data_IF_747310357855
#
_entry.id   IF_747310357855
#
_cell.length_a   1.000
_cell.length_b   1.000
_cell.length_c   1.000
_cell.angle_alpha   90.00
_cell.angle_beta   90.00
_cell.angle_gamma   90.00
#
_symmetry.space_group_name_H-M   'P 1'
#
loop_
_entity.id
_entity.type
_entity.pdbx_description
1 polymer ?
#
# COMPACT_ATOMS: atom_id res chain seq x y z
N UNK A 1 7.86 -19.97 56.45
CA UNK A 1 8.78 -20.13 55.18
C UNK A 1 8.53 -19.58 53.71
N UNK A 2 8.92 -18.31 53.82
CA UNK A 2 10.25 -17.42 53.69
C UNK A 2 11.52 -17.97 52.85
N UNK A 3 11.95 -17.34 51.78
CA UNK A 3 13.05 -17.59 51.36
C UNK A 3 13.14 -18.16 49.66
N UNK A 4 13.08 -17.90 48.65
CA UNK A 4 13.99 -16.49 48.09
C UNK A 4 14.33 -16.18 46.91
N UNK A 5 13.90 -14.54 46.55
CA UNK A 5 13.88 -14.61 45.40
C UNK A 5 15.44 -14.06 45.02
N UNK A 6 15.53 -14.97 43.23
CA UNK A 6 16.76 -14.34 42.79
C UNK A 6 16.87 -14.21 41.36
N UNK A 7 16.97 -12.44 41.44
CA UNK A 7 17.17 -11.56 40.11
C UNK A 7 18.68 -11.84 39.34
N UNK A 8 18.64 -11.74 38.47
CA UNK A 8 20.21 -11.89 37.63
C UNK A 8 19.90 -11.48 36.00
N UNK A 9 20.22 -10.46 36.30
CA UNK A 9 20.41 -9.55 34.85
C UNK A 9 21.52 -9.86 34.38
N UNK A 10 22.16 -9.57 33.02
CA UNK A 10 23.64 -9.28 32.44
C UNK A 10 23.33 -9.36 30.49
N UNK A 11 23.49 -8.40 30.25
CA UNK A 11 23.62 -8.11 28.90
C UNK A 11 24.92 -8.55 28.84
N UNK A 12 25.34 -8.79 27.22
CA UNK A 12 26.62 -8.36 27.13
C UNK A 12 26.69 -8.98 25.53
N UNK A 13 26.38 -7.28 24.52
CA UNK A 13 26.75 -7.27 23.20
C UNK A 13 28.38 -7.93 23.36
N UNK A 14 28.47 -8.73 22.33
CA UNK A 14 29.70 -8.87 21.75
C UNK A 14 29.76 -8.42 20.46
N UNK A 15 30.34 -7.29 20.05
CA UNK A 15 30.57 -6.10 19.20
C UNK A 15 32.07 -7.20 18.64
N UNK A 16 31.97 -7.59 17.41
CA UNK A 16 33.56 -7.69 16.17
C UNK A 16 33.67 -7.53 15.13
N UNK A 17 34.16 -5.81 15.61
CA UNK A 17 34.86 -5.31 14.32
C UNK A 17 35.61 -5.89 13.30
N UNK A 18 35.04 -6.60 12.45
CA UNK A 18 36.42 -6.58 11.65
C UNK A 18 36.54 -6.01 10.02
N UNK A 19 37.33 -5.05 10.77
CA UNK A 19 37.72 -3.96 9.30
C UNK A 19 38.63 -4.70 8.21
N UNK A 20 37.98 -5.02 7.23
CA UNK A 20 38.66 -5.55 6.22
C UNK A 20 38.41 -4.41 5.11
N UNK A 21 39.59 -3.28 4.72
CA UNK A 21 40.02 -2.68 3.96
C UNK A 21 40.33 -3.44 2.44
N UNK A 22 39.23 -3.38 1.69
CA UNK A 22 39.71 -4.03 0.51
C UNK A 22 40.10 -2.99 -0.31
N UNK A 23 41.23 -2.15 -0.53
CA UNK A 23 41.71 -1.35 -1.57
C UNK A 23 41.80 -1.93 -2.99
N UNK A 24 40.91 -2.04 -3.91
CA UNK A 24 41.08 -2.73 -4.94
C UNK A 24 40.97 -1.49 -5.99
N UNK A 25 41.54 -1.52 -7.13
CA UNK A 25 42.59 -0.37 -7.92
C UNK A 25 41.18 -0.20 -9.12
N UNK A 26 41.22 0.58 -9.42
CA UNK A 26 40.41 1.11 -10.91
C UNK A 26 41.23 1.20 -11.81
N UNK A 27 41.18 0.09 -12.88
CA UNK A 27 41.78 -0.19 -13.85
C UNK A 27 40.72 0.41 -15.28
N UNK A 28 41.34 1.78 -15.98
CA UNK A 28 40.08 2.01 -17.14
C UNK A 28 40.94 0.90 -18.53
N UNK A 29 39.71 0.07 -18.61
CA UNK A 29 40.52 -0.99 -19.68
C UNK A 29 40.32 -0.32 -21.10
N UNK A 30 41.85 0.07 -21.58
CA UNK A 30 41.77 0.43 -22.94
C UNK A 30 41.26 -0.51 -23.99
N UNK A 31 40.87 0.84 -24.79
CA UNK A 31 39.95 0.11 -25.93
C UNK A 31 40.92 -0.24 -26.87
N UNK A 32 41.27 -1.45 -26.98
CA UNK A 32 41.67 -1.94 -28.68
C UNK A 32 41.33 -1.96 -29.65
N UNK A 33 41.47 -0.72 -30.44
CA UNK A 33 41.16 -0.60 -31.57
C UNK A 33 41.15 -1.84 -32.82
N UNK A 34 40.63 -2.58 -33.09
CA UNK A 34 40.50 -3.76 -33.88
C UNK A 34 40.98 -2.89 -35.21
N UNK A 35 42.33 -3.20 -36.04
CA UNK A 35 43.00 -3.18 -37.01
C UNK A 35 42.02 -3.25 -38.38
N UNK A 36 41.50 -2.27 -39.12
CA UNK A 36 40.75 -3.49 -40.17
C UNK A 36 42.12 -3.95 -40.86
N UNK A 37 42.00 -5.31 -41.39
CA UNK A 37 42.51 -5.83 -41.92
C UNK A 37 41.68 -6.30 -42.93
N UNK A 38 42.35 -6.64 -44.40
CA UNK A 38 41.88 -7.83 -45.69
C UNK A 38 40.25 -7.32 -45.70
N UNK A 39 39.85 -6.26 -46.96
CA UNK A 39 39.49 -6.79 -47.99
C UNK A 39 40.22 -7.39 -49.02
N UNK A 40 39.95 -9.01 -48.82
CA UNK A 40 40.15 -9.81 -50.09
C UNK A 40 39.22 -10.16 -50.80
N UNK A 41 37.99 -10.00 -51.38
CA UNK A 41 36.87 -10.59 -51.57
C UNK A 41 36.99 -12.11 -52.26
N UNK A 42 37.05 -13.04 -51.71
CA UNK A 42 36.83 -14.26 -52.23
C UNK A 42 36.23 -15.21 -50.45
N UNK A 43 34.79 -14.49 -50.44
CA UNK A 43 34.25 -15.64 -49.48
C UNK A 43 32.67 -16.18 -49.86
N UNK A 44 32.35 -17.44 -49.82
CA UNK A 44 31.19 -18.15 -50.81
C UNK A 44 30.21 -17.52 -49.83
N UNK A 45 28.84 -17.10 -50.30
CA UNK A 45 27.82 -16.29 -49.95
C UNK A 45 27.34 -17.07 -48.32
N UNK A 46 27.22 -17.31 -47.61
CA UNK A 46 26.38 -17.69 -46.46
C UNK A 46 25.19 -16.77 -46.69
N UNK A 47 23.86 -17.35 -47.03
CA UNK A 47 22.44 -16.65 -47.42
C UNK A 47 22.15 -16.80 -46.18
N UNK A 48 22.07 -14.72 -45.33
CA UNK A 48 21.40 -15.03 -44.31
C UNK A 48 19.96 -15.13 -44.35
N UNK A 49 19.65 -16.36 -44.44
CA UNK A 49 18.43 -17.49 -44.38
C UNK A 49 17.95 -16.88 -42.92
N UNK A 50 16.92 -15.41 -42.63
CA UNK A 50 16.30 -15.01 -41.65
C UNK A 50 15.55 -15.97 -40.97
N UNK A 51 14.90 -16.97 -42.01
CA UNK A 51 14.06 -18.31 -41.35
C UNK A 51 14.68 -18.90 -40.44
N UNK A 52 15.85 -19.16 -40.49
CA UNK A 52 16.49 -20.34 -39.51
C UNK A 52 17.31 -19.71 -38.35
N UNK A 53 16.44 -18.53 -37.45
CA UNK A 53 16.47 -18.34 -35.81
C UNK A 53 16.28 -19.58 -35.11
N UNK A 54 17.15 -20.29 -34.97
CA UNK A 54 16.24 -21.41 -33.99
C UNK A 54 15.98 -20.04 -32.46
N UNK A 55 14.38 -20.04 -32.32
CA UNK A 55 13.90 -19.35 -30.83
C UNK A 55 14.28 -20.26 -30.48
N UNK A 56 15.94 -20.01 -29.62
CA UNK A 56 15.86 -20.39 -28.16
C UNK A 56 14.25 -19.72 -27.14
N UNK A 57 13.49 -20.50 -27.28
CA UNK A 57 12.28 -20.22 -26.49
C UNK A 57 12.97 -20.41 -25.09
N UNK A 58 13.39 -18.99 -24.54
CA UNK A 58 14.08 -19.49 -23.53
C UNK A 58 12.52 -19.67 -22.26
N UNK A 59 12.62 -21.23 -22.22
CA UNK A 59 11.69 -21.26 -21.06
C UNK A 59 12.58 -20.57 -19.45
N UNK A 60 11.95 -19.28 -19.45
CA UNK A 60 12.14 -19.02 -17.99
C UNK A 60 11.37 -19.55 -17.57
N UNK A 61 11.50 -20.63 -17.07
CA UNK A 61 10.92 -21.43 -15.96
C UNK A 61 10.71 -21.20 -15.12
N UNK A 62 10.02 -19.98 -14.43
CA UNK A 62 9.90 -19.43 -13.11
C UNK A 62 10.68 -18.50 -12.49
N UNK A 63 11.33 -17.62 -13.40
CA UNK A 63 12.34 -16.37 -12.90
C UNK A 63 11.16 -15.97 -11.77
N UNK A 64 11.62 -15.35 -10.16
CA UNK A 64 11.61 -15.11 -9.24
C UNK A 64 10.67 -13.90 -9.74
N UNK A 65 11.15 -13.01 -10.56
CA UNK A 65 10.45 -12.19 -11.34
C UNK A 65 9.22 -12.53 -12.04
N UNK A 66 7.95 -13.02 -11.96
CA UNK A 66 6.84 -13.29 -12.60
C UNK A 66 5.53 -13.14 -12.28
N UNK A 67 4.74 -13.02 -13.16
CA UNK A 67 3.15 -12.85 -12.74
C UNK A 67 2.97 -14.64 -11.63
N UNK A 68 3.06 -15.42 -12.96
CA UNK A 68 3.34 -16.80 -12.18
C UNK A 68 3.80 -17.11 -10.61
N UNK A 69 4.90 -16.75 -10.27
CA UNK A 69 5.94 -16.87 -9.01
C UNK A 69 5.03 -16.08 -7.86
N UNK A 70 4.80 -14.68 -8.47
CA UNK A 70 4.08 -14.25 -7.23
C UNK A 70 2.21 -14.67 -7.00
N UNK A 71 2.04 -15.08 -7.97
CA UNK A 71 0.76 -15.90 -7.64
C UNK A 71 0.68 -17.47 -7.12
N UNK A 72 2.03 -17.96 -7.32
CA UNK A 72 2.37 -19.36 -6.75
C UNK A 72 2.75 -18.77 -5.24
N UNK A 73 3.41 -17.71 -4.87
CA UNK A 73 3.64 -17.65 -3.50
C UNK A 73 2.29 -17.20 -2.71
N UNK A 74 1.47 -16.40 -3.05
CA UNK A 74 -0.01 -16.16 -2.48
C UNK A 74 -0.72 -17.28 -2.05
N UNK A 75 -0.64 -18.69 -3.31
CA UNK A 75 -1.41 -19.96 -2.70
C UNK A 75 -0.39 -20.64 -1.78
N UNK A 76 1.09 -20.30 -1.91
CA UNK A 76 1.22 -20.55 -0.77
C UNK A 76 1.33 -20.65 0.78
N UNK A 77 1.01 -19.25 0.68
CA UNK A 77 0.60 -18.66 1.80
C UNK A 77 -0.47 -18.95 2.30
N UNK A 78 -1.45 -19.06 1.20
CA UNK A 78 -2.74 -19.71 1.41
C UNK A 78 -2.97 -20.90 2.72
N UNK A 79 -1.89 -21.89 1.66
CA UNK A 79 -1.59 -23.21 2.44
C UNK A 79 -0.67 -23.26 3.75
N UNK A 80 -0.08 -22.37 3.61
CA UNK A 80 0.60 -21.72 5.19
C UNK A 80 -0.21 -20.91 6.37
N UNK A 81 -1.24 -20.39 5.69
CA UNK A 81 -2.52 -19.78 6.47
C UNK A 81 -3.44 -21.02 6.92
N UNK A 82 -4.19 -21.73 6.26
CA UNK A 82 -4.52 -23.03 6.34
C UNK A 82 -4.01 -24.03 7.61
N UNK A 83 -2.65 -24.49 7.35
CA UNK A 83 -1.44 -25.22 8.28
C UNK A 83 -1.80 -24.34 9.38
N UNK A 84 -2.37 -22.93 9.88
CA UNK A 84 -1.97 -22.13 10.99
C UNK A 84 -0.48 -21.70 11.37
N UNK A 85 0.39 -22.01 10.15
CA UNK A 85 1.80 -21.31 10.11
C UNK A 85 1.35 -19.88 9.63
N UNK A 86 1.24 -19.47 10.60
CA UNK A 86 0.77 -17.62 9.94
C UNK A 86 2.06 -16.98 9.85
N UNK A 87 3.20 -17.17 10.71
CA UNK A 87 4.69 -16.73 10.14
C UNK A 87 5.00 -16.76 8.60
N UNK A 88 4.94 -18.28 8.09
CA UNK A 88 5.62 -18.52 6.84
C UNK A 88 4.12 -17.74 5.85
N UNK A 89 3.18 -17.64 6.47
CA UNK A 89 2.04 -17.48 5.40
C UNK A 89 2.49 -15.51 5.45
N UNK A 90 2.17 -14.88 6.36
CA UNK A 90 3.05 -13.39 6.86
C UNK A 90 4.33 -13.47 5.73
N UNK A 91 5.15 -13.77 5.51
CA UNK A 91 6.52 -14.24 5.17
C UNK A 91 6.40 -14.38 3.63
N UNK A 92 5.30 -15.09 2.99
CA UNK A 92 5.21 -15.37 1.62
C UNK A 92 4.27 -14.49 1.19
N UNK A 93 3.44 -13.72 1.63
CA UNK A 93 2.64 -12.84 0.99
C UNK A 93 3.45 -11.52 0.84
N UNK A 94 4.25 -11.11 2.03
CA UNK A 94 5.16 -9.97 2.13
C UNK A 94 5.92 -10.22 0.38
N UNK A 95 6.37 -11.28 0.03
CA UNK A 95 7.39 -11.38 -0.93
C UNK A 95 6.29 -11.26 -2.62
N UNK A 96 5.09 -12.29 -2.37
CA UNK A 96 4.03 -11.61 -3.54
C UNK A 96 3.90 -10.12 -3.73
N UNK A 97 4.08 -9.88 -2.72
CA UNK A 97 3.28 -7.83 -2.72
C UNK A 97 5.12 -7.27 -3.24
N UNK A 98 5.93 -7.16 -2.78
CA UNK A 98 6.98 -6.95 -3.19
C UNK A 98 7.97 -7.16 -4.87
N UNK A 99 7.36 -8.96 -5.17
CA UNK A 99 7.52 -9.04 -6.25
C UNK A 99 6.36 -8.37 -7.32
N UNK A 100 4.68 -8.38 -6.95
CA UNK A 100 3.97 -7.43 -8.00
C UNK A 100 3.79 -6.42 -8.22
N UNK A 101 4.94 -5.49 -7.09
CA UNK A 101 4.71 -3.49 -6.69
C UNK A 101 5.61 -3.54 -8.10
N UNK A 102 7.37 -4.44 -8.12
CA UNK A 102 8.06 -4.08 -9.00
C UNK A 102 7.43 -4.76 -10.30
N UNK A 103 6.93 -5.85 -10.42
CA UNK A 103 6.14 -5.80 -12.17
C UNK A 103 5.53 -4.68 -12.21
N UNK A 104 4.38 -4.10 -11.35
CA UNK A 104 3.44 -3.00 -12.03
C UNK A 104 4.16 -1.53 -12.30
N UNK A 105 5.58 -1.49 -11.60
CA UNK A 105 6.35 -1.01 -11.70
C UNK A 105 7.07 -0.80 -13.23
N UNK A 106 7.80 -1.69 -14.00
CA UNK A 106 8.19 -2.60 -14.58
C UNK A 106 7.60 -2.31 -15.83
N UNK A 107 6.28 -3.01 -15.90
CA UNK A 107 5.46 -2.68 -16.73
C UNK A 107 4.70 -1.57 -17.05
N UNK A 108 4.79 -0.46 -15.96
CA UNK A 108 4.42 0.93 -16.90
C UNK A 108 5.45 1.44 -17.16
N UNK A 109 6.39 1.53 -16.75
CA UNK A 109 7.72 1.98 -17.64
C UNK A 109 7.67 1.35 -19.07
N UNK A 110 7.31 -0.09 -19.40
CA UNK A 110 7.73 -0.69 -20.59
C UNK A 110 6.10 0.25 -21.47
N UNK A 111 5.23 0.04 -21.25
CA UNK A 111 3.50 0.75 -20.98
C UNK A 111 4.19 2.18 -21.95
N UNK A 112 5.31 2.85 -21.07
CA UNK A 112 5.75 4.73 -21.69
C UNK A 112 6.51 4.73 -22.87
N UNK A 113 7.52 3.67 -22.19
CA UNK A 113 8.67 3.38 -23.93
C UNK A 113 7.88 2.96 -25.38
N UNK A 114 6.58 2.29 -25.23
CA UNK A 114 6.35 2.01 -26.34
C UNK A 114 5.36 2.59 -26.70
N UNK A 115 4.62 4.00 -25.78
CA UNK A 115 3.66 4.83 -26.35
C UNK A 115 4.37 5.78 -27.29
N UNK A 116 3.31 5.59 -28.73
CA UNK A 116 3.89 6.42 -29.71
C UNK A 116 4.77 5.25 -30.99
N UNK A 117 5.47 4.50 -30.38
CA UNK A 117 5.55 3.57 -31.06
C UNK A 117 4.71 2.54 -31.58
N UNK A 118 4.62 1.42 -30.74
CA UNK A 118 3.61 0.89 -30.97
C UNK A 118 2.40 0.63 -29.67
N UNK A 119 0.88 1.18 -30.23
CA UNK A 119 -0.02 1.15 -29.52
C UNK A 119 -0.39 -0.11 -29.14
N UNK A 120 -0.59 -1.43 -29.57
CA UNK A 120 -1.03 -2.67 -29.52
C UNK A 120 0.24 -3.30 -28.76
N UNK A 121 1.29 -2.87 -28.05
CA UNK A 121 2.47 -3.53 -27.32
C UNK A 121 2.33 -2.60 -26.14
N UNK A 122 2.03 -1.06 -25.85
CA UNK A 122 2.02 -0.59 -24.89
C UNK A 122 0.38 -1.19 -24.51
N UNK A 123 -0.27 -0.91 -25.13
CA UNK A 123 -1.75 -1.55 -24.42
C UNK A 123 -1.21 -3.41 -23.43
N UNK A 124 -0.87 -3.75 -23.91
CA UNK A 124 -0.28 -5.13 -23.66
C UNK A 124 0.38 -4.77 -22.17
N UNK A 125 0.88 -3.95 -22.23
CA UNK A 125 2.12 -3.69 -21.03
C UNK A 125 0.87 -3.19 -19.92
N UNK A 126 0.04 -2.10 -20.44
CA UNK A 126 -0.52 -1.54 -19.61
C UNK A 126 -1.86 -2.51 -18.76
N UNK A 127 -2.47 -3.86 -19.64
CA UNK A 127 -3.01 -4.48 -18.36
C UNK A 127 -2.49 -5.15 -17.68
N UNK A 128 -1.14 -5.91 -18.21
CA UNK A 128 -0.42 -6.35 -16.93
C UNK A 128 0.39 -5.45 -16.01
N UNK A 129 0.25 -4.27 -16.18
CA UNK A 129 0.43 -2.97 -15.09
C UNK A 129 -0.87 -3.25 -14.04
N UNK A 130 -1.81 -3.60 -14.72
CA UNK A 130 -3.20 -2.94 -13.96
C UNK A 130 -3.18 -4.71 -13.16
N UNK A 131 -3.11 -5.78 -13.80
CA UNK A 131 -3.02 -7.28 -13.55
C UNK A 131 -2.41 -7.50 -12.23
N UNK A 132 -0.78 -6.83 -12.30
CA UNK A 132 0.42 -6.97 -11.16
C UNK A 132 0.28 -6.03 -10.28
N UNK A 133 -0.80 -4.85 -10.67
CA UNK A 133 -1.06 -3.51 -9.24
C UNK A 133 -2.82 -4.00 -8.60
N UNK A 134 -3.20 -4.77 -9.10
CA UNK A 134 -4.53 -5.83 -8.32
C UNK A 134 -4.21 -7.02 -7.79
N UNK A 135 -2.92 -8.09 -7.89
CA UNK A 135 -2.63 -8.56 -7.41
C UNK A 135 -1.65 -8.41 -5.96
N UNK A 136 -0.97 -7.19 -6.03
CA UNK A 136 -0.13 -6.86 -5.27
C UNK A 136 -1.20 -6.31 -4.10
N UNK A 137 -2.15 -5.82 -4.19
CA UNK A 137 -3.50 -5.04 -3.50
C UNK A 137 -3.90 -6.40 -2.50
N UNK A 138 -4.51 -7.83 -3.90
CA UNK A 138 -5.12 -8.52 -2.72
C UNK A 138 -3.96 -9.70 -2.14
N UNK A 139 -2.68 -9.75 -2.22
CA UNK A 139 -1.92 -10.09 -1.51
C UNK A 139 -1.67 -8.52 -0.06
N UNK A 140 -1.77 -7.43 -0.51
CA UNK A 140 -1.71 -7.13 0.51
C UNK A 140 -3.35 -7.33 1.25
N UNK A 141 -4.32 -7.69 0.97
CA UNK A 141 -5.32 -7.86 2.09
C UNK A 141 -5.12 -8.71 2.62
N UNK A 142 -4.88 -10.31 2.16
CA UNK A 142 -4.76 -11.53 3.13
C UNK A 142 -3.33 -11.29 3.85
N UNK A 143 -2.74 -10.17 3.57
CA UNK A 143 -1.57 -10.06 4.35
C UNK A 143 -1.98 -10.12 5.97
N UNK A 144 -3.07 -8.16 5.62
CA UNK A 144 -4.00 -8.17 7.45
C UNK A 144 -4.24 -8.64 7.45
N UNK A 145 -5.04 -9.57 7.18
CA UNK A 145 -6.12 -11.15 7.63
C UNK A 145 -4.77 -11.91 8.28
N UNK A 146 -3.87 -12.07 7.80
CA UNK A 146 -3.07 -12.88 8.58
C UNK A 146 -2.32 -12.08 9.63
N UNK A 147 -1.96 -11.04 9.74
CA UNK A 147 -1.88 -10.13 11.10
C UNK A 147 -3.54 -9.85 12.02
N UNK A 148 -4.64 -9.95 11.71
CA UNK A 148 -5.28 -10.47 12.06
C UNK A 148 -5.57 -11.58 12.81
N UNK A 149 -5.56 -12.91 12.12
CA UNK A 149 -5.31 -13.69 12.79
C UNK A 149 -4.14 -14.24 13.88
N UNK A 150 -2.95 -13.26 13.61
CA UNK A 150 -2.34 -13.05 14.99
C UNK A 150 -2.22 -12.29 16.18
N UNK A 151 -3.62 -11.70 16.10
CA UNK A 151 -3.68 -10.61 17.00
C UNK A 151 -2.71 -9.48 17.07
N UNK A 152 -2.73 -9.11 15.47
CA UNK A 152 -1.44 -7.99 15.43
C UNK A 152 -2.18 -6.84 14.61
N UNK A 153 -3.65 -6.36 15.22
CA UNK A 153 -4.38 -5.50 14.22
C UNK A 153 -3.10 -4.13 13.59
N UNK A 154 -2.22 -3.68 14.83
CA UNK A 154 -1.62 -2.54 14.41
C UNK A 154 -0.64 -2.61 13.09
N UNK A 155 -0.77 -3.63 12.46
CA UNK A 155 0.18 -4.02 11.50
C UNK A 155 -0.73 -4.71 10.25
N UNK A 156 -2.23 -4.96 10.82
CA UNK A 156 -3.04 -4.78 9.96
C UNK A 156 -4.12 -3.66 9.08
N UNK A 157 -4.12 -2.80 10.15
CA UNK A 157 -4.77 -1.56 9.90
C UNK A 157 -3.66 -0.61 8.88
N UNK A 158 -2.76 -0.62 8.70
CA UNK A 158 -1.75 0.39 7.63
C UNK A 158 -1.61 -0.21 6.48
N UNK A 159 -2.03 -1.44 6.33
CA UNK A 159 -2.02 -2.50 5.30
C UNK A 159 -3.51 -2.05 4.20
N UNK A 160 -4.25 -2.30 5.10
CA UNK A 160 -5.89 -2.11 4.49
C UNK A 160 -6.09 -0.64 3.90
N UNK A 161 -5.60 0.36 5.30
CA UNK A 161 -5.44 2.22 4.29
C UNK A 161 -4.75 1.65 2.91
N UNK A 162 -3.86 1.39 2.80
CA UNK A 162 -2.99 0.90 1.93
C UNK A 162 -3.96 0.71 0.19
N UNK A 163 -4.41 -0.12 0.98
CA UNK A 163 -5.83 -0.95 -0.40
C UNK A 163 -6.68 0.19 -0.46
N UNK A 164 -7.17 0.51 0.59
CA UNK A 164 -8.23 1.72 0.12
C UNK A 164 -7.38 3.05 -0.64
N UNK A 165 -6.33 3.33 -0.83
CA UNK A 165 -5.97 4.34 -1.37
C UNK A 165 -5.85 4.03 -2.91
N UNK A 166 -5.06 2.52 -2.58
CA UNK A 166 -4.99 2.04 -4.17
C UNK A 166 -6.10 1.60 -4.73
N UNK A 167 -6.99 0.75 -4.13
CA UNK A 167 -8.08 0.63 -4.69
C UNK A 167 -9.05 1.44 -4.14
N UNK A 168 -9.56 2.52 -4.74
CA UNK A 168 -10.74 3.86 -4.57
C UNK A 168 -11.81 2.45 -3.76
N UNK A 169 -12.21 3.32 -2.76
CA UNK A 169 -13.53 2.31 -1.47
C UNK A 169 -14.54 2.04 -2.12
N UNK A 170 -14.90 2.58 -3.37
CA UNK A 170 -15.84 2.17 -3.95
C UNK A 170 -16.16 0.60 -4.45
N UNK A 171 -14.77 0.21 -5.12
CA UNK A 171 -14.36 -1.27 -5.53
C UNK A 171 -14.31 -2.22 -4.46
N UNK A 172 -14.34 -3.44 -5.12
CA UNK A 172 -14.82 -4.82 -3.91
C UNK A 172 -13.86 -4.79 -2.94
N UNK A 173 -12.62 -4.66 -3.36
CA UNK A 173 -11.11 -4.72 -2.59
C UNK A 173 -11.33 -3.65 -1.32
N UNK A 174 -11.60 -2.39 -1.78
CA UNK A 174 -11.32 -1.28 -1.26
C UNK A 174 -12.73 -1.26 -0.03
N UNK A 175 -13.96 -2.04 -0.27
CA UNK A 175 -15.14 -2.24 0.30
C UNK A 175 -15.37 -2.96 1.42
N UNK A 176 -13.91 -4.42 1.23
CA UNK A 176 -13.58 -5.00 2.33
C UNK A 176 -12.97 -4.81 3.07
N UNK A 177 -11.92 -4.17 2.65
CA UNK A 177 -10.59 -3.46 3.33
C UNK A 177 -11.26 -2.42 4.57
N UNK A 178 -12.44 -1.42 3.87
CA UNK A 178 -12.83 -0.74 5.11
C UNK A 178 -13.96 -1.52 6.09
N UNK A 179 -14.77 -2.39 5.83
CA UNK A 179 -15.47 -3.38 6.59
C UNK A 179 -14.53 -3.50 7.77
N UNK A 180 -13.24 -4.46 7.34
CA UNK A 180 -12.15 -4.96 7.86
C UNK A 180 -11.75 -3.74 8.67
N UNK A 181 -11.67 -2.74 8.49
CA UNK A 181 -11.16 -1.31 9.81
C UNK A 181 -12.45 -1.37 10.31
N UNK A 182 -13.34 -0.93 10.42
CA UNK A 182 -14.89 -1.28 11.01
C UNK A 182 -14.62 -2.10 11.99
N UNK A 183 -14.72 -2.67 11.65
CA UNK A 183 -14.43 -4.42 12.76
C UNK A 183 -13.10 -4.53 13.38
N UNK A 184 -12.56 -3.65 13.09
CA UNK A 184 -11.06 -3.68 14.49
C UNK A 184 -11.62 -1.98 14.89
N UNK A 185 -12.45 -1.64 15.10
CA UNK A 185 -12.78 -0.63 15.59
C UNK A 185 -12.27 1.28 15.63
N UNK A 186 -11.17 0.87 14.32
CA UNK A 186 -10.63 2.22 13.83
C UNK A 186 -11.18 3.09 12.78
N UNK A 187 -12.50 2.45 12.45
CA UNK A 187 -13.23 3.59 12.29
C UNK A 187 -15.11 3.38 12.90
N UNK A 188 -15.71 4.18 12.96
CA UNK A 188 -16.70 3.90 13.78
C UNK A 188 -18.25 4.12 12.66
N UNK A 189 -17.76 4.26 11.39
CA UNK A 189 -18.10 5.31 10.37
C UNK A 189 -18.78 3.66 9.42
N UNK A 190 -19.64 3.01 9.12
CA UNK A 190 -20.04 1.89 8.31
C UNK A 190 -20.29 2.55 6.92
N UNK A 191 -19.59 1.89 5.71
CA UNK A 191 -19.27 2.32 4.45
C UNK A 191 -19.87 1.02 3.51
N UNK A 192 -20.99 1.05 2.45
CA UNK A 192 -21.41 2.14 1.98
C UNK A 192 -22.76 2.15 3.42
N UNK A 193 -22.66 3.84 3.31
CA UNK A 193 -23.76 3.96 4.59
C UNK A 193 -25.12 3.40 3.68
N UNK A 194 -25.90 2.74 4.80
CA UNK A 194 -27.35 2.50 5.08
C UNK A 194 -28.15 3.74 4.73
N UNK A 195 -28.81 4.30 3.92
CA UNK A 195 -29.90 5.29 3.78
C UNK A 195 -30.52 5.00 5.05
N UNK A 196 -30.76 5.68 6.25
CA UNK A 196 -31.33 5.94 7.05
C UNK A 196 -30.66 5.43 8.51
N UNK A 197 -29.34 5.39 8.63
CA UNK A 197 -29.00 5.13 9.65
C UNK A 197 -28.61 6.70 9.84
N UNK A 198 -29.51 7.86 10.54
CA UNK A 198 -28.42 8.60 10.89
C UNK A 198 -28.21 8.63 12.17
N UNK A 199 -26.53 9.15 12.35
CA UNK A 199 -25.92 8.97 13.75
C UNK A 199 -26.77 9.50 14.86
N UNK A 200 -27.40 9.59 15.35
CA UNK A 200 -27.99 9.74 17.04
C UNK A 200 -26.78 10.38 17.19
N UNK A 201 -26.14 11.95 17.86
CA UNK A 201 -25.53 12.31 18.45
C UNK A 201 -25.15 11.77 20.04
N UNK A 202 -24.31 11.61 20.54
CA UNK A 202 -24.04 11.05 21.58
C UNK A 202 -24.96 11.95 22.81
N UNK A 203 -25.62 11.26 22.86
CA UNK A 203 -26.83 12.17 24.52
C UNK A 203 -25.74 13.19 25.52
N UNK A 204 -25.02 13.92 25.03
CA UNK A 204 -24.84 15.37 25.92
C UNK A 204 -25.86 15.49 27.19
N UNK A 205 -25.71 14.72 28.15
CA UNK A 205 -26.15 15.34 29.08
C UNK A 205 -26.34 17.02 29.42
N UNK A 206 -27.33 17.66 29.49
CA UNK A 206 -27.41 19.06 29.72
C UNK A 206 -26.37 19.49 30.83
N UNK A 207 -25.80 20.65 30.36
CA UNK A 207 -25.11 20.99 31.34
C UNK A 207 -26.00 21.64 32.45
N UNK A 208 -25.84 21.64 34.01
CA UNK A 208 -26.54 21.83 34.60
C UNK A 208 -26.32 23.33 34.82
N UNK A 209 -27.93 23.77 35.30
CA UNK A 209 -27.96 25.59 35.17
C UNK A 209 -27.32 25.96 36.50
N UNK A 210 -26.64 27.07 36.30
CA UNK A 210 -25.75 27.81 37.31
C UNK A 210 -26.80 28.15 38.32
N UNK A 211 -27.05 27.67 39.01
CA UNK A 211 -28.24 28.45 40.58
C UNK A 211 -27.45 29.99 40.95
N UNK A 212 -28.56 31.07 40.78
CA UNK A 212 -28.20 32.02 40.91
C UNK A 212 -28.63 32.36 42.53
N UNK A 213 -27.94 33.51 43.24
CA UNK A 213 -27.47 32.95 44.50
C UNK A 213 -28.84 34.76 44.99
N UNK A 214 -29.95 34.66 45.74
CA UNK A 214 -30.73 35.82 45.54
C UNK A 214 -30.07 37.32 46.08
N UNK A 215 -30.25 38.22 45.32
CA UNK A 215 -29.86 39.77 45.44
C UNK A 215 -31.37 40.24 46.42
N UNK A 216 -31.36 40.98 47.34
CA UNK A 216 -32.24 41.76 48.32
C UNK A 216 -33.17 42.91 47.23
N UNK A 217 -34.52 42.99 47.65
CA UNK A 217 -35.22 43.95 47.31
C UNK A 217 -35.42 45.62 47.32
N UNK A 218 -35.63 46.49 46.74
CA UNK A 218 -36.41 47.38 46.86
C UNK A 218 -36.43 48.66 45.01
N UNK A 219 -37.41 49.31 45.01
CA UNK A 219 -37.78 49.69 43.77
C UNK A 219 -38.24 51.42 44.02
N UNK A 220 -38.86 52.18 43.15
CA UNK A 220 -38.88 52.14 41.62
C UNK A 220 -38.78 53.52 41.18
N UNK A 221 -38.14 54.12 40.16
CA UNK A 221 -38.87 55.40 39.45
C UNK A 221 -39.44 55.13 37.86
N UNK A 222 -40.21 55.06 37.58
CA UNK A 222 -40.99 56.27 36.24
C UNK A 222 -40.75 55.27 34.75
N UNK A 223 -41.77 54.71 34.24
CA UNK A 223 -42.48 55.14 33.01
C UNK A 223 -42.90 56.62 32.71
N UNK A 224 -42.88 57.19 31.02
CA UNK A 224 -43.24 56.29 30.35
C UNK A 224 -42.06 56.92 28.79
N UNK A 225 -42.84 56.09 27.76
CA UNK A 225 -43.59 56.40 26.59
C UNK A 225 -43.12 55.82 25.38
N UNK A 226 -44.11 55.36 23.78
CA UNK A 226 -43.95 54.38 23.39
C UNK A 226 -43.33 55.49 21.92
N UNK A 227 -42.48 54.88 21.50
CA UNK A 227 -42.83 55.31 19.55
C UNK A 227 -42.33 54.06 18.61
N UNK A 228 -43.37 54.52 17.68
CA UNK A 228 -43.65 52.90 16.44
C UNK A 228 -42.90 53.14 15.03
N UNK A 229 -43.00 52.34 14.67
CA UNK A 229 -41.97 51.61 13.56
C UNK A 229 -41.98 52.42 12.14
N UNK A 230 -40.57 52.34 11.85
CA UNK A 230 -40.46 52.24 9.89
C UNK A 230 -39.75 51.41 9.61
N UNK A 231 -39.79 50.46 8.71
CA UNK A 231 -40.13 49.93 7.71
C UNK A 231 -38.83 50.64 6.64
N UNK A 232 -37.72 49.50 6.18
CA UNK A 232 -37.70 49.53 4.47
C UNK A 232 -37.72 50.32 3.60
N UNK A 233 -36.75 50.61 2.52
CA UNK A 233 -35.98 49.39 1.83
C UNK A 233 -34.52 49.39 0.62
N UNK A 234 -34.13 48.09 0.64
CA UNK A 234 -33.76 47.52 -0.15
C UNK A 234 -32.84 48.64 -1.50
N UNK A 235 -31.63 48.64 -1.74
CA UNK A 235 -31.40 48.23 -3.08
C UNK A 235 -29.73 48.02 -3.43
N UNK A 236 -29.94 47.19 -4.74
CA UNK A 236 -29.18 46.03 -5.41
C UNK A 236 -28.02 46.93 -5.79
N UNK A 237 -26.91 46.41 -6.35
CA UNK A 237 -25.93 46.28 -7.60
C UNK A 237 -25.33 45.12 -7.16
#
# INVERSE_FOLDING_TARGET
MQSSRRFIPSSRYATLLVTSLSLFTFLPGSVLAQRAGDLDGTGKGQSSDLNNVEVLSPTITGGLFSIPAGKRLMSEAESAYNAQNFDLAASKLQDARQIMNQLSNFYSTLTSSFLGVDRRVSESHRRKALETAQLRDQSTYQLALVYRAQNKPEKAIPLLIEIIRSQNPSRDLGKKSYQQLVELGFSDVPYPRTPGTESSPPSETPPTSPENPPAPETPPASTPTPGTPSVLPENPN
#
